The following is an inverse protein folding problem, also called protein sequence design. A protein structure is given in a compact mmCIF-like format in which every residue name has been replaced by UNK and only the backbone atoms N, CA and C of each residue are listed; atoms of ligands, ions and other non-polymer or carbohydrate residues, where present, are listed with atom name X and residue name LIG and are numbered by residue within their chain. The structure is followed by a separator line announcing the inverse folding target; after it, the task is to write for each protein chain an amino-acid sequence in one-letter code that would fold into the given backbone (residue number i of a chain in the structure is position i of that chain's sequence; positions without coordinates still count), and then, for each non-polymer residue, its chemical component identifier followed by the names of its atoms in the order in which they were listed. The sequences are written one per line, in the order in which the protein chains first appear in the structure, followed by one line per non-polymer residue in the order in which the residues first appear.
data_IF_032557412657
#
_entry.id   IF_032557412657
#
_cell.length_a   1.000
_cell.length_b   1.000
_cell.length_c   1.000
_cell.angle_alpha   90.00
_cell.angle_beta   90.00
_cell.angle_gamma   90.00
#
_symmetry.space_group_name_H-M   'P 1'
#
loop_
_entity.id
_entity.type
_entity.pdbx_description
1 polymer ?
#
# COMPACT_ATOMS: atom_id res chain seq x y z
N UNK A 1 -6.39 14.56 -0.23
CA UNK A 1 -6.57 13.52 0.66
C UNK A 1 -6.21 11.96 0.76
N UNK A 2 -5.86 11.63 1.87
CA UNK A 2 -5.07 10.14 1.75
C UNK A 2 -6.07 9.03 2.41
N UNK A 3 -5.29 7.87 2.50
CA UNK A 3 -6.49 7.21 3.20
C UNK A 3 -6.21 7.12 4.65
N UNK A 4 -5.10 7.98 5.06
CA UNK A 4 -4.27 8.46 6.21
C UNK A 4 -5.03 9.61 7.03
N UNK A 5 -6.19 10.42 6.16
CA UNK A 5 -6.25 11.82 6.71
C UNK A 5 -7.90 11.20 7.01
N UNK A 6 -8.44 11.58 8.61
CA UNK A 6 -9.47 11.60 9.31
C UNK A 6 -10.31 12.13 8.66
N UNK A 7 -10.83 12.74 7.50
CA UNK A 7 -12.02 12.94 6.63
C UNK A 7 -11.94 11.97 5.41
N UNK A 8 -11.39 11.05 5.80
CA UNK A 8 -11.71 9.54 4.79
C UNK A 8 -12.60 8.58 5.82
N UNK A 9 -12.82 8.66 6.89
CA UNK A 9 -13.75 7.68 7.65
C UNK A 9 -12.60 6.24 7.70
N UNK A 10 -11.53 6.36 7.31
CA UNK A 10 -10.99 4.95 7.50
C UNK A 10 -9.87 5.09 8.65
N UNK A 11 -9.54 6.48 9.15
CA UNK A 11 -9.18 7.08 10.57
C UNK A 11 -9.87 7.32 11.26
N UNK A 12 -9.60 7.54 12.67
CA UNK A 12 -10.35 8.08 14.09
C UNK A 12 -11.39 7.07 14.56
N UNK A 13 -12.13 7.71 15.37
CA UNK A 13 -13.15 6.96 16.29
C UNK A 13 -14.64 6.64 15.77
N UNK A 14 -15.07 6.67 14.31
CA UNK A 14 -15.89 6.70 13.84
C UNK A 14 -15.63 5.33 12.45
N UNK A 15 -14.53 5.55 12.25
CA UNK A 15 -13.99 4.51 10.85
C UNK A 15 -15.04 3.08 10.98
N UNK A 16 -15.20 2.53 9.91
CA UNK A 16 -15.78 1.46 9.72
C UNK A 16 -14.67 0.09 9.10
N UNK A 17 -14.40 -0.73 9.21
CA UNK A 17 -13.50 -0.97 8.72
C UNK A 17 -11.72 -0.72 9.24
N UNK A 18 -10.71 -1.17 9.91
CA UNK A 18 -9.49 -0.43 10.17
C UNK A 18 -8.92 -0.12 8.91
N UNK A 19 -8.40 1.43 9.25
CA UNK A 19 -7.63 1.89 7.87
C UNK A 19 -6.26 0.64 7.33
N UNK A 20 -5.58 -0.38 8.46
CA UNK A 20 -5.12 -0.89 8.69
C UNK A 20 -4.85 -1.96 7.76
N UNK A 21 -6.62 -2.72 7.85
CA UNK A 21 -6.99 -3.76 7.02
C UNK A 21 -7.06 -3.67 5.54
N UNK A 22 -7.68 -2.55 5.29
CA UNK A 22 -7.67 -2.01 4.05
C UNK A 22 -6.42 -1.28 3.44
N UNK A 23 -5.76 -0.84 3.59
CA UNK A 23 -4.44 -0.52 3.37
C UNK A 23 -3.26 -1.76 3.02
N UNK A 24 -3.73 -2.84 3.89
CA UNK A 24 -3.36 -4.39 3.58
C UNK A 24 -3.80 -4.75 2.67
N UNK A 25 -4.72 -4.67 2.70
CA UNK A 25 -5.19 -5.57 1.26
C UNK A 25 -5.49 -4.63 -0.24
N UNK A 26 -4.70 -3.69 -0.25
CA UNK A 26 -4.85 -2.47 -1.27
C UNK A 26 -3.33 -2.91 -1.54
N UNK A 27 -2.07 -3.34 -0.62
CA UNK A 27 -0.97 -3.28 -0.43
C UNK A 27 -0.75 -4.58 -1.32
N UNK A 28 -0.97 -5.39 -0.80
CA UNK A 28 -1.58 -6.63 -1.26
C UNK A 28 -1.33 -7.04 -2.48
N UNK A 29 -2.62 -6.30 -2.98
CA UNK A 29 -3.38 -6.60 -4.59
C UNK A 29 -1.71 -5.76 -5.42
N UNK A 30 -1.04 -4.62 -4.85
CA UNK A 30 -0.04 -4.08 -5.56
C UNK A 30 1.40 -5.14 -5.96
N UNK A 31 1.41 -5.59 -4.78
CA UNK A 31 2.93 -6.57 -4.65
C UNK A 31 2.45 -7.96 -5.32
N UNK A 32 1.17 -7.88 -5.52
CA UNK A 32 0.85 -9.52 -6.46
C UNK A 32 0.78 -9.20 -7.20
N UNK A 33 0.96 -7.80 -8.41
CA UNK A 33 0.04 -7.40 -9.46
C UNK A 33 1.78 -7.45 -10.27
N UNK A 34 3.19 -7.61 -9.66
CA UNK A 34 3.92 -7.30 -10.18
C UNK A 34 4.73 -8.34 -11.40
N UNK A 35 4.13 -9.33 -11.68
CA UNK A 35 4.61 -10.45 -12.57
C UNK A 35 5.93 -11.15 -12.07
N UNK A 36 6.16 -10.78 -10.91
CA UNK A 36 7.83 -11.13 -10.04
C UNK A 36 8.57 -10.49 -10.50
N UNK A 37 8.76 -9.12 -11.30
CA UNK A 37 9.72 -8.60 -11.38
C UNK A 37 9.71 -7.90 -10.39
N UNK A 38 9.13 -7.29 -9.13
CA UNK A 38 9.36 -6.73 -8.09
C UNK A 38 9.46 -5.23 -8.25
N UNK A 39 8.53 -4.52 -9.21
CA UNK A 39 8.56 -3.16 -10.26
C UNK A 39 7.42 -2.78 -9.96
N UNK A 40 6.65 -1.82 -9.82
CA UNK A 40 5.39 -1.34 -10.42
C UNK A 40 4.91 -0.94 -11.75
N UNK A 41 4.20 -1.80 -12.40
CA UNK A 41 3.52 -1.34 -13.72
C UNK A 41 2.35 -0.29 -14.03
N UNK A 42 2.83 0.14 -15.04
CA UNK A 42 1.70 1.50 -15.63
C UNK A 42 0.00 1.20 -15.02
N UNK A 43 0.05 -0.22 -16.13
CA UNK A 43 -1.45 -1.24 -15.52
C UNK A 43 -1.27 -2.00 -16.13
N UNK A 44 -2.14 -3.22 -14.98
CA UNK A 44 -1.62 -4.51 -15.59
C UNK A 44 -3.45 -5.29 -15.75
N UNK A 45 -3.40 -5.96 -16.18
CA UNK A 45 -4.75 -6.31 -17.12
C UNK A 45 -5.12 -7.55 -15.48
N UNK A 46 -6.45 -7.37 -15.46
CA UNK A 46 -7.35 -7.50 -14.13
C UNK A 46 -7.10 -9.28 -14.33
N UNK A 47 -7.89 -9.65 -15.36
CA UNK A 47 -7.85 -11.25 -16.11
C UNK A 47 -6.21 -12.24 -15.74
N UNK A 48 -5.22 -11.25 -16.38
CA UNK A 48 -3.97 -11.98 -16.67
C UNK A 48 -2.64 -10.90 -16.09
N UNK A 49 -2.36 -11.01 -15.00
CA UNK A 49 -1.03 -10.52 -14.17
C UNK A 49 -0.18 -10.22 -15.18
N UNK A 50 0.43 -10.98 -16.14
CA UNK A 50 1.39 -11.67 -16.77
C UNK A 50 1.45 -10.49 -18.39
N UNK A 51 0.08 -9.85 -18.38
CA UNK A 51 -0.18 -8.85 -19.63
C UNK A 51 -0.32 -7.38 -18.54
N UNK A 52 1.05 -6.34 -18.79
CA UNK A 52 1.15 -5.38 -18.10
C UNK A 52 2.11 -4.34 -19.57
N UNK A 53 1.55 -2.83 -19.12
CA UNK A 53 2.41 -1.73 -19.58
C UNK A 53 3.38 -1.44 -19.05
N UNK A 54 4.18 -1.18 -19.62
CA UNK A 54 6.12 -0.71 -19.39
C UNK A 54 6.45 -1.29 -18.31
N UNK A 55 7.13 -2.35 -18.76
CA UNK A 55 8.31 -2.97 -17.32
C UNK A 55 8.57 -2.14 -16.30
N UNK A 56 9.53 -1.27 -16.70
CA UNK A 56 9.76 -0.09 -15.83
C UNK A 56 8.72 1.52 -16.08
N UNK A 57 8.60 1.57 -15.02
CA UNK A 57 7.81 2.82 -14.56
C UNK A 57 8.07 3.95 -13.42
N UNK A 58 9.44 4.34 -13.77
CA UNK A 58 10.29 5.15 -12.48
C UNK A 58 9.01 5.60 -11.34
N UNK A 59 8.45 6.69 -11.98
CA UNK A 59 7.20 7.17 -11.27
C UNK A 59 6.22 6.80 -10.78
N UNK A 60 5.77 5.15 -11.11
CA UNK A 60 5.03 4.34 -10.46
C UNK A 60 5.52 3.70 -9.09
N UNK A 61 7.13 3.89 -9.53
CA UNK A 61 8.12 3.28 -8.44
C UNK A 61 7.93 4.55 -7.20
N UNK A 62 8.98 5.45 -7.52
CA UNK A 62 8.30 6.70 -6.74
C UNK A 62 7.33 6.70 -5.76
N UNK A 63 6.14 6.76 -6.27
CA UNK A 63 4.55 6.72 -5.66
C UNK A 63 4.38 5.83 -4.89
N UNK A 64 5.33 4.13 -5.03
CA UNK A 64 5.15 2.74 -3.85
C UNK A 64 5.83 3.02 -3.16
N UNK A 65 7.26 4.03 -3.18
CA UNK A 65 8.38 4.62 -2.10
C UNK A 65 7.40 5.33 -1.22
N UNK A 66 6.76 6.41 -1.90
CA UNK A 66 6.23 7.37 -0.93
C UNK A 66 5.26 6.83 -0.25
N UNK A 67 4.10 6.24 -0.24
CA UNK A 67 3.44 5.41 0.12
C UNK A 67 3.91 4.53 1.36
N UNK A 68 4.94 4.02 1.35
CA UNK A 68 6.08 3.41 2.29
C UNK A 68 6.16 4.21 3.41
N UNK A 69 6.54 5.31 3.00
CA UNK A 69 7.40 6.62 4.08
C UNK A 69 6.09 7.10 4.52
N UNK A 70 4.91 7.16 4.03
CA UNK A 70 3.31 7.51 4.67
C UNK A 70 3.09 6.31 5.68
N UNK A 71 3.02 5.37 5.34
CA UNK A 71 2.85 4.60 6.40
C UNK A 71 3.52 4.04 7.67
N UNK A 72 5.04 4.07 7.43
CA UNK A 72 5.84 4.74 8.42
C UNK A 72 5.38 5.85 9.73
N UNK A 73 5.14 7.02 8.71
CA UNK A 73 4.74 8.12 9.88
C UNK A 73 3.69 8.22 10.46
N UNK A 74 2.34 7.27 9.78
CA UNK A 74 1.76 6.80 10.42
C UNK A 74 1.63 6.13 11.05
N UNK A 75 2.29 4.76 11.49
CA UNK A 75 2.78 4.33 12.52
C UNK A 75 3.53 4.53 13.89
N UNK A 76 4.11 5.23 13.25
CA UNK A 76 5.12 6.29 13.97
C UNK A 76 4.01 7.19 15.02
N UNK A 77 3.34 8.08 14.45
CA UNK A 77 2.08 8.56 15.09
C UNK A 77 1.74 7.83 15.85
N UNK A 78 1.30 6.26 15.54
CA UNK A 78 0.50 5.98 16.20
C UNK A 78 1.03 4.96 17.14
N UNK A 79 2.08 5.13 17.85
CA UNK A 79 3.35 4.35 18.40
C UNK A 79 3.38 2.81 18.34
N UNK A 80 3.16 2.45 16.87
CA UNK A 80 3.35 0.87 16.33
C UNK A 80 4.68 0.27 15.23
N UNK A 81 5.41 1.48 15.28
CA UNK A 81 6.57 1.00 14.40
C UNK A 81 7.23 -0.26 14.97
N UNK A 82 7.27 -0.22 15.96
CA UNK A 82 7.94 -1.20 16.83
C UNK A 82 7.23 -2.79 16.97
N UNK A 83 5.83 -2.96 16.52
CA UNK A 83 4.90 -3.90 17.24
C UNK A 83 4.29 -4.08 15.65
N UNK A 84 2.54 -4.93 16.02
CA UNK A 84 1.98 -4.86 14.73
C UNK A 84 1.71 -4.33 14.07
N UNK A 85 2.43 -3.04 13.55
CA UNK A 85 2.11 -2.27 12.68
C UNK A 85 2.07 -3.30 11.43
N UNK A 86 1.45 -2.68 9.99
CA UNK A 86 1.69 -3.00 8.45
C UNK A 86 3.24 -3.11 8.52
N UNK A 87 3.97 -2.46 8.21
CA UNK A 87 5.37 -2.42 8.06
C UNK A 87 5.67 -3.70 8.84
N UNK A 88 5.79 -4.08 10.05
CA UNK A 88 6.50 -5.26 11.05
C UNK A 88 5.50 -6.49 10.45
N UNK A 89 4.54 -6.29 9.90
CA UNK A 89 4.34 -7.89 8.89
C UNK A 89 4.81 -8.00 8.04
N UNK A 90 4.79 -10.01 8.14
CA UNK A 90 5.91 -10.91 7.27
C UNK A 90 4.35 -10.54 5.99
N UNK A 91 4.92 -10.09 4.82
CA UNK A 91 4.51 -9.78 3.43
C UNK A 91 4.55 -11.35 2.27
N UNK A 92 5.53 -11.96 3.06
CA UNK A 92 5.54 -13.60 2.11
C UNK A 92 4.96 -14.84 2.43
#
# INVERSE_FOLDING_TARGET
MTAFDDETGLVGPKGKGGVEDEVAEQLGMVLNSTSGMGVVHESVNSWNGNSFTRAWFGWANGLMGELIMRIEEWERKANKLDGDGLLGRSWQ
#
